data_IF_489403545896
#
_entry.id   IF_489403545896
#
_cell.length_a   1.000
_cell.length_b   1.000
_cell.length_c   1.000
_cell.angle_alpha   90.00
_cell.angle_beta   90.00
_cell.angle_gamma   90.00
#
_symmetry.space_group_name_H-M   'P 1'
#
loop_
_entity.id
_entity.type
_entity.pdbx_description
1 polymer ?
2 polymer ?
3 water ?
#
# COMPACT_ATOMS: atom_id res chain seq x y z
N UNK A 1 4.66 -19.54 -3.97
CA UNK A 1 5.75 -19.84 -3.05
C UNK A 1 5.85 -19.01 -1.74
N UNK A 2 6.40 -17.79 -1.75
CA UNK A 2 6.48 -17.05 -0.49
C UNK A 2 5.11 -16.70 0.02
N UNK A 3 4.80 -17.21 1.18
CA UNK A 3 3.49 -16.94 1.81
C UNK A 3 3.35 -15.45 2.12
N UNK A 4 4.40 -14.85 2.62
CA UNK A 4 4.36 -13.41 2.96
C UNK A 4 4.04 -12.64 1.68
N UNK A 5 4.78 -12.92 0.62
CA UNK A 5 4.43 -12.30 -0.65
C UNK A 5 2.97 -12.52 -0.99
N UNK A 6 2.55 -13.79 -1.01
CA UNK A 6 1.17 -14.12 -1.36
C UNK A 6 0.22 -13.30 -0.52
N UNK A 7 0.44 -13.30 0.79
CA UNK A 7 -0.54 -12.67 1.65
C UNK A 7 -0.51 -11.17 1.48
N UNK A 8 0.69 -10.61 1.37
CA UNK A 8 0.82 -9.19 1.13
C UNK A 8 0.16 -8.81 -0.17
N UNK A 9 0.41 -9.61 -1.20
CA UNK A 9 -0.16 -9.32 -2.50
C UNK A 9 -1.67 -9.42 -2.42
N UNK A 10 -2.16 -10.46 -1.77
CA UNK A 10 -3.60 -10.60 -1.62
C UNK A 10 -4.19 -9.35 -0.98
N UNK A 11 -3.60 -8.90 0.13
CA UNK A 11 -4.14 -7.76 0.85
C UNK A 11 -4.00 -6.49 0.03
N UNK A 12 -2.82 -6.24 -0.51
CA UNK A 12 -2.60 -5.02 -1.25
C UNK A 12 -3.41 -5.02 -2.54
N UNK A 13 -3.43 -6.14 -3.26
CA UNK A 13 -4.23 -6.21 -4.49
C UNK A 13 -5.70 -5.98 -4.19
N UNK A 14 -6.22 -6.64 -3.16
CA UNK A 14 -7.62 -6.48 -2.83
C UNK A 14 -7.93 -5.03 -2.53
N UNK A 15 -7.15 -4.42 -1.66
CA UNK A 15 -7.36 -3.02 -1.35
C UNK A 15 -7.30 -2.18 -2.62
N UNK A 16 -6.21 -2.29 -3.38
CA UNK A 16 -6.08 -1.51 -4.60
C UNK A 16 -7.24 -1.77 -5.56
N UNK A 17 -7.52 -3.04 -5.83
CA UNK A 17 -8.61 -3.39 -6.73
C UNK A 17 -9.93 -2.83 -6.21
N UNK A 18 -10.23 -3.12 -4.95
CA UNK A 18 -11.44 -2.65 -4.29
C UNK A 18 -11.54 -1.13 -4.31
N UNK A 19 -10.43 -0.46 -4.03
CA UNK A 19 -10.45 1.01 -4.06
C UNK A 19 -10.67 1.54 -5.48
N UNK A 20 -10.11 0.86 -6.49
CA UNK A 20 -10.22 1.35 -7.86
C UNK A 20 -11.57 1.01 -8.48
N UNK A 21 -12.08 -0.18 -8.21
CA UNK A 21 -13.34 -0.62 -8.78
C UNK A 21 -14.53 -0.26 -7.91
N UNK A 22 -14.27 0.05 -6.66
CA UNK A 22 -15.33 0.37 -5.69
C UNK A 22 -16.01 -0.91 -5.23
N UNK A 23 -15.60 -2.04 -5.76
CA UNK A 23 -16.27 -3.30 -5.35
C UNK A 23 -15.38 -4.09 -4.41
N UNK A 24 -15.92 -4.39 -3.24
CA UNK A 24 -15.23 -5.29 -2.27
C UNK A 24 -15.29 -6.69 -2.86
N UNK A 25 -14.19 -7.40 -2.94
CA UNK A 25 -14.10 -8.74 -3.45
C UNK A 25 -14.64 -9.70 -2.42
N UNK A 26 -15.78 -10.33 -2.70
CA UNK A 26 -16.43 -11.26 -1.76
C UNK A 26 -15.75 -12.60 -1.66
N UNK A 27 -14.90 -12.93 -2.63
CA UNK A 27 -14.16 -14.15 -2.64
C UNK A 27 -13.37 -14.30 -1.32
N UNK A 28 -13.48 -15.42 -0.68
CA UNK A 28 -12.73 -15.61 0.55
C UNK A 28 -11.24 -15.35 0.33
N UNK A 29 -10.53 -15.15 1.44
CA UNK A 29 -9.11 -14.98 1.41
C UNK A 29 -8.40 -16.33 1.30
N UNK A 30 -7.09 -16.33 1.06
CA UNK A 30 -6.29 -17.55 0.99
C UNK A 30 -5.87 -17.92 2.39
N UNK A 31 -4.60 -18.21 2.66
CA UNK A 31 -4.21 -18.49 4.03
C UNK A 31 -4.03 -17.20 4.80
N UNK A 32 -4.02 -17.33 6.11
CA UNK A 32 -3.92 -16.22 7.04
C UNK A 32 -5.02 -15.25 6.64
N UNK A 33 -6.12 -15.83 6.25
CA UNK A 33 -7.26 -15.07 5.77
C UNK A 33 -7.96 -14.30 6.87
N UNK A 34 -7.96 -14.83 8.09
CA UNK A 34 -8.32 -14.02 9.24
C UNK A 34 -7.46 -12.77 9.30
N UNK A 35 -6.13 -12.95 9.36
CA UNK A 35 -5.22 -11.83 9.33
C UNK A 35 -5.48 -10.93 8.13
N UNK A 36 -5.65 -11.53 6.96
CA UNK A 36 -5.76 -10.73 5.75
C UNK A 36 -7.06 -9.92 5.75
N UNK A 37 -8.16 -10.54 6.20
CA UNK A 37 -9.40 -9.80 6.35
C UNK A 37 -9.20 -8.60 7.25
N UNK A 38 -8.59 -8.82 8.42
CA UNK A 38 -8.37 -7.72 9.34
C UNK A 38 -7.36 -6.74 8.80
N UNK A 39 -6.32 -7.24 8.10
CA UNK A 39 -5.39 -6.33 7.46
C UNK A 39 -6.11 -5.47 6.44
N UNK A 40 -6.97 -6.11 5.64
CA UNK A 40 -7.72 -5.37 4.64
C UNK A 40 -8.65 -4.37 5.31
N UNK A 41 -9.36 -4.83 6.36
CA UNK A 41 -10.21 -3.94 7.14
C UNK A 41 -9.38 -2.78 7.68
N UNK A 42 -8.21 -3.10 8.22
CA UNK A 42 -7.33 -2.05 8.72
C UNK A 42 -6.91 -1.13 7.59
N UNK A 43 -6.47 -1.74 6.50
CA UNK A 43 -6.10 -0.99 5.32
C UNK A 43 -7.19 -0.04 4.89
N UNK A 44 -8.45 -0.50 4.89
CA UNK A 44 -9.55 0.40 4.53
C UNK A 44 -9.60 1.58 5.48
N UNK A 45 -9.63 1.30 6.78
CA UNK A 45 -9.81 2.38 7.74
C UNK A 45 -8.62 3.33 7.71
N UNK A 46 -7.41 2.80 7.83
CA UNK A 46 -6.25 3.67 7.85
C UNK A 46 -5.96 4.20 6.46
N UNK A 47 -5.95 3.29 5.48
CA UNK A 47 -5.64 3.70 4.12
C UNK A 47 -6.57 4.77 3.61
N UNK A 48 -7.89 4.56 3.76
CA UNK A 48 -8.85 5.55 3.28
C UNK A 48 -8.60 6.90 3.93
N UNK A 49 -8.28 6.89 5.23
CA UNK A 49 -7.96 8.13 5.92
C UNK A 49 -6.70 8.79 5.39
N UNK A 50 -5.69 7.98 5.05
CA UNK A 50 -4.46 8.55 4.49
C UNK A 50 -4.77 9.25 3.18
N UNK A 51 -5.58 8.63 2.33
CA UNK A 51 -5.91 9.23 1.05
C UNK A 51 -6.73 10.50 1.23
N UNK A 52 -7.65 10.48 2.20
CA UNK A 52 -8.43 11.67 2.48
C UNK A 52 -7.55 12.75 3.09
N UNK A 53 -6.75 12.39 4.09
CA UNK A 53 -5.99 13.42 4.79
C UNK A 53 -4.81 13.94 3.97
N UNK A 54 -4.32 13.17 3.01
CA UNK A 54 -3.19 13.59 2.22
C UNK A 54 -3.53 13.64 0.74
N UNK A 55 -4.80 13.93 0.42
CA UNK A 55 -5.23 13.89 -0.97
C UNK A 55 -4.49 14.92 -1.81
N UNK A 56 -4.25 16.11 -1.27
CA UNK A 56 -3.52 17.11 -2.03
C UNK A 56 -2.12 16.63 -2.37
N UNK A 57 -1.39 16.10 -1.39
CA UNK A 57 -0.05 15.58 -1.67
C UNK A 57 -0.11 14.38 -2.60
N UNK A 58 -1.08 13.49 -2.39
CA UNK A 58 -1.19 12.35 -3.29
C UNK A 58 -1.45 12.81 -4.71
N UNK A 59 -2.33 13.79 -4.88
CA UNK A 59 -2.53 14.33 -6.23
C UNK A 59 -1.23 14.90 -6.78
N UNK A 60 -0.54 15.71 -5.96
CA UNK A 60 0.74 16.25 -6.40
C UNK A 60 1.72 15.15 -6.78
N UNK A 61 1.87 14.14 -5.92
CA UNK A 61 2.77 13.05 -6.26
C UNK A 61 2.31 12.30 -7.49
N UNK A 62 1.01 12.09 -7.62
CA UNK A 62 0.50 11.43 -8.81
C UNK A 62 0.80 12.25 -10.05
N UNK A 63 0.47 13.54 -10.03
CA UNK A 63 0.81 14.38 -11.18
C UNK A 63 2.29 14.32 -11.46
N UNK A 64 3.11 14.32 -10.41
CA UNK A 64 4.55 14.32 -10.63
C UNK A 64 5.01 13.00 -11.24
N UNK A 65 4.60 11.88 -10.64
CA UNK A 65 5.01 10.59 -11.18
C UNK A 65 4.41 10.36 -12.56
N UNK A 66 3.26 10.94 -12.81
CA UNK A 66 2.58 10.77 -14.09
C UNK A 66 2.45 9.30 -14.45
N UNK A 67 1.80 8.56 -13.58
CA UNK A 67 1.67 7.13 -13.78
C UNK A 67 0.51 6.90 -14.74
N UNK A 68 0.81 6.45 -15.95
CA UNK A 68 -0.21 6.22 -16.95
C UNK A 68 -0.11 4.90 -17.67
N UNK A 69 0.91 4.08 -17.40
CA UNK A 69 1.00 2.77 -18.03
C UNK A 69 1.75 1.82 -17.12
N UNK A 70 1.83 0.55 -17.53
CA UNK A 70 2.51 -0.45 -16.71
C UNK A 70 3.94 -0.04 -16.40
N UNK A 71 4.64 0.51 -17.41
CA UNK A 71 6.01 0.97 -17.23
C UNK A 71 6.12 1.98 -16.12
N UNK A 72 5.20 2.96 -16.11
CA UNK A 72 5.22 3.97 -15.08
C UNK A 72 5.15 3.36 -13.70
N UNK A 73 4.55 2.18 -13.55
CA UNK A 73 4.49 1.56 -12.23
C UNK A 73 5.88 1.28 -11.69
N UNK A 74 6.84 0.97 -12.57
CA UNK A 74 8.24 0.88 -12.15
C UNK A 74 8.67 2.15 -11.47
N UNK A 75 8.40 3.29 -12.10
CA UNK A 75 8.72 4.56 -11.46
C UNK A 75 8.17 4.60 -10.04
N UNK A 76 7.07 3.89 -9.79
CA UNK A 76 6.57 3.89 -8.42
C UNK A 76 7.41 2.98 -7.53
N UNK A 77 7.87 1.84 -8.05
CA UNK A 77 8.72 0.98 -7.24
C UNK A 77 9.96 1.74 -6.81
N UNK A 78 10.50 2.58 -7.72
CA UNK A 78 11.61 3.45 -7.38
C UNK A 78 11.26 4.34 -6.21
N UNK A 79 10.13 5.01 -6.29
CA UNK A 79 9.72 5.92 -5.25
C UNK A 79 9.57 5.19 -3.92
N UNK A 80 9.04 3.97 -3.95
CA UNK A 80 8.89 3.24 -2.70
C UNK A 80 10.23 2.83 -2.13
N UNK A 81 11.16 2.45 -2.99
CA UNK A 81 12.54 2.28 -2.55
C UNK A 81 13.03 3.58 -1.92
N UNK A 82 12.78 4.72 -2.56
CA UNK A 82 13.24 5.99 -2.01
C UNK A 82 12.65 6.23 -0.63
N UNK A 83 11.38 5.85 -0.43
CA UNK A 83 10.73 5.99 0.88
C UNK A 83 11.63 5.44 1.98
N UNK A 84 12.11 4.22 1.79
CA UNK A 84 12.87 3.49 2.78
C UNK A 84 14.37 3.78 2.76
N UNK A 85 14.82 4.65 1.86
CA UNK A 85 16.26 4.86 1.71
C UNK A 85 16.89 5.52 2.94
N UNK A 86 16.11 6.16 3.80
CA UNK A 86 16.70 6.69 5.03
C UNK A 86 16.86 5.63 6.11
N UNK A 87 16.56 4.37 5.82
CA UNK A 87 16.75 3.30 6.76
C UNK A 87 15.61 3.07 7.71
N UNK A 88 14.58 3.92 7.68
CA UNK A 88 13.47 3.86 8.62
C UNK A 88 12.37 3.01 7.99
N UNK A 89 11.85 2.06 8.73
CA UNK A 89 10.68 1.32 8.29
C UNK A 89 9.66 1.34 9.41
N UNK A 90 8.42 1.62 9.08
CA UNK A 90 7.35 1.53 10.05
C UNK A 90 6.07 1.30 9.27
N UNK A 91 5.02 1.00 10.02
CA UNK A 91 3.77 0.65 9.38
C UNK A 91 3.12 1.84 8.73
N UNK A 92 3.39 3.03 9.28
CA UNK A 92 2.81 4.24 8.73
C UNK A 92 3.33 4.44 7.32
N UNK A 93 4.65 4.31 7.13
CA UNK A 93 5.21 4.36 5.79
C UNK A 93 4.62 3.28 4.91
N UNK A 94 4.52 2.06 5.44
CA UNK A 94 4.01 0.96 4.62
C UNK A 94 2.55 1.20 4.23
N UNK A 95 1.73 1.59 5.21
CA UNK A 95 0.33 1.76 4.86
C UNK A 95 0.18 2.96 3.93
N UNK A 96 1.05 3.97 4.10
CA UNK A 96 1.01 5.13 3.23
C UNK A 96 1.34 4.75 1.80
N UNK A 97 2.35 3.90 1.63
CA UNK A 97 2.62 3.39 0.29
C UNK A 97 1.42 2.66 -0.28
N UNK A 98 0.85 1.77 0.50
CA UNK A 98 -0.32 1.06 0.02
C UNK A 98 -1.46 2.03 -0.27
N UNK A 99 -1.64 3.02 0.61
CA UNK A 99 -2.67 4.03 0.41
C UNK A 99 -2.43 4.79 -0.88
N UNK A 100 -1.19 5.20 -1.08
CA UNK A 100 -0.87 5.86 -2.33
C UNK A 100 -1.06 4.90 -3.50
N UNK A 101 -0.71 3.63 -3.32
CA UNK A 101 -1.06 2.64 -4.32
C UNK A 101 -2.54 2.68 -4.68
N UNK A 102 -3.40 2.68 -3.68
CA UNK A 102 -4.83 2.72 -3.94
C UNK A 102 -5.22 4.01 -4.63
N UNK A 103 -4.62 5.11 -4.20
CA UNK A 103 -4.84 6.38 -4.87
C UNK A 103 -4.45 6.29 -6.35
N UNK A 104 -3.28 5.74 -6.62
CA UNK A 104 -2.85 5.57 -8.01
C UNK A 104 -3.78 4.61 -8.75
N UNK A 105 -4.15 3.50 -8.11
CA UNK A 105 -5.01 2.53 -8.76
C UNK A 105 -6.34 3.15 -9.13
N UNK A 106 -6.89 4.01 -8.27
CA UNK A 106 -8.09 4.75 -8.64
C UNK A 106 -7.87 5.51 -9.94
N UNK A 107 -6.85 6.37 -9.94
CA UNK A 107 -6.50 7.11 -11.14
C UNK A 107 -6.27 6.19 -12.33
N UNK A 108 -5.62 5.05 -12.08
CA UNK A 108 -5.34 4.12 -13.16
C UNK A 108 -6.62 3.65 -13.84
N UNK A 109 -7.68 3.44 -13.06
CA UNK A 109 -8.92 2.98 -13.65
C UNK A 109 -9.56 4.07 -14.48
N UNK A 110 -9.50 5.32 -14.03
CA UNK A 110 -10.07 6.38 -14.83
C UNK A 110 -9.42 6.50 -16.21
N UNK A 111 -8.38 5.71 -16.53
CA UNK A 111 -7.65 5.87 -17.79
C UNK A 111 -7.37 4.53 -18.47
N UNK A 112 -8.30 3.57 -18.34
CA UNK A 112 -8.23 2.25 -18.96
C UNK A 112 -6.94 1.53 -18.62
N UNK A 113 -6.30 1.93 -17.53
CA UNK A 113 -5.12 1.25 -17.03
C UNK A 113 -5.44 0.35 -15.84
N UNK A 114 -6.69 -0.11 -15.73
CA UNK A 114 -7.05 -1.19 -14.81
C UNK A 114 -6.07 -2.36 -14.92
N UNK A 115 -5.61 -2.64 -16.13
CA UNK A 115 -4.55 -3.64 -16.31
C UNK A 115 -3.32 -3.32 -15.49
N UNK A 116 -3.12 -2.05 -15.11
CA UNK A 116 -1.92 -1.68 -14.36
C UNK A 116 -2.08 -1.83 -12.87
N UNK A 117 -3.32 -2.02 -12.38
CA UNK A 117 -3.53 -2.12 -10.95
C UNK A 117 -2.85 -3.37 -10.41
N UNK A 118 -2.99 -4.49 -11.10
CA UNK A 118 -2.29 -5.69 -10.64
C UNK A 118 -0.78 -5.48 -10.63
N UNK A 119 -0.14 -4.98 -11.70
CA UNK A 119 1.29 -4.62 -11.60
C UNK A 119 1.56 -3.67 -10.46
N UNK A 120 0.72 -2.64 -10.32
CA UNK A 120 0.83 -1.71 -9.20
C UNK A 120 0.86 -2.43 -7.87
N UNK A 121 -0.19 -3.20 -7.60
CA UNK A 121 -0.22 -3.95 -6.34
C UNK A 121 1.00 -4.84 -6.24
N UNK A 122 1.38 -5.47 -7.35
CA UNK A 122 2.57 -6.30 -7.40
C UNK A 122 3.83 -5.53 -7.00
N UNK A 123 4.05 -4.38 -7.63
CA UNK A 123 5.27 -3.63 -7.34
C UNK A 123 5.31 -3.20 -5.88
N UNK A 124 4.16 -2.80 -5.32
CA UNK A 124 4.12 -2.43 -3.91
C UNK A 124 4.48 -3.63 -3.05
N UNK A 125 3.83 -4.77 -3.32
CA UNK A 125 4.15 -6.00 -2.60
C UNK A 125 5.61 -6.33 -2.75
N UNK A 126 6.10 -6.29 -3.99
CA UNK A 126 7.48 -6.65 -4.22
C UNK A 126 8.39 -5.77 -3.39
N UNK A 127 8.21 -4.45 -3.44
CA UNK A 127 9.07 -3.56 -2.67
C UNK A 127 9.03 -3.95 -1.20
N UNK A 128 7.84 -4.15 -0.66
CA UNK A 128 7.69 -4.46 0.75
C UNK A 128 8.30 -5.81 1.10
N UNK A 129 7.87 -6.85 0.40
CA UNK A 129 8.32 -8.20 0.73
C UNK A 129 9.75 -8.43 0.27
N UNK A 130 10.15 -7.86 -0.86
CA UNK A 130 11.53 -8.12 -1.31
C UNK A 130 12.51 -7.34 -0.46
N UNK A 131 12.22 -6.10 -0.11
CA UNK A 131 13.23 -5.28 0.54
C UNK A 131 13.03 -5.11 2.04
N UNK A 132 11.82 -5.35 2.55
CA UNK A 132 11.56 -5.21 3.98
C UNK A 132 11.10 -6.51 4.61
N UNK A 133 11.40 -7.65 4.00
CA UNK A 133 10.97 -8.93 4.56
C UNK A 133 11.40 -9.06 6.02
N UNK A 134 12.67 -8.80 6.32
CA UNK A 134 13.16 -9.00 7.67
C UNK A 134 12.36 -8.16 8.65
N UNK A 135 12.16 -6.90 8.32
CA UNK A 135 11.37 -6.04 9.17
C UNK A 135 9.94 -6.55 9.28
N UNK A 136 9.36 -6.96 8.14
CA UNK A 136 8.00 -7.50 8.16
C UNK A 136 7.90 -8.69 9.09
N UNK A 137 8.76 -9.70 8.90
CA UNK A 137 8.76 -10.87 9.75
C UNK A 137 8.93 -10.49 11.21
N UNK A 138 9.85 -9.56 11.47
CA UNK A 138 10.10 -9.09 12.84
C UNK A 138 8.85 -8.44 13.43
N UNK A 139 8.08 -7.73 12.61
CA UNK A 139 6.83 -7.13 13.03
C UNK A 139 5.67 -8.09 12.90
N UNK A 140 5.94 -9.40 12.81
CA UNK A 140 4.89 -10.40 12.73
C UNK A 140 3.97 -10.13 11.55
N UNK A 141 4.55 -9.60 10.49
CA UNK A 141 3.82 -9.55 9.23
C UNK A 141 2.52 -8.78 9.36
N UNK A 142 1.48 -9.29 8.71
CA UNK A 142 0.26 -8.51 8.67
C UNK A 142 -0.47 -8.51 10.01
N UNK A 143 -0.17 -9.46 10.89
CA UNK A 143 -0.69 -9.34 12.24
C UNK A 143 -0.11 -8.12 12.94
N UNK A 144 1.18 -7.84 12.73
CA UNK A 144 1.74 -6.63 13.33
C UNK A 144 1.10 -5.38 12.77
N UNK A 145 0.81 -5.40 11.49
CA UNK A 145 0.10 -4.30 10.87
C UNK A 145 -1.25 -4.08 11.54
N UNK A 146 -2.02 -5.15 11.67
CA UNK A 146 -3.34 -5.03 12.28
C UNK A 146 -3.21 -4.54 13.71
N UNK A 147 -2.23 -5.07 14.44
CA UNK A 147 -2.10 -4.66 15.83
C UNK A 147 -1.62 -3.23 15.91
N UNK A 148 -0.69 -2.87 15.05
CA UNK A 148 -0.16 -1.52 15.10
C UNK A 148 -1.28 -0.49 14.98
N UNK A 149 -2.23 -0.73 14.10
CA UNK A 149 -3.29 0.22 13.83
C UNK A 149 -4.58 -0.14 14.53
N UNK A 150 -4.57 -1.21 15.33
CA UNK A 150 -5.72 -1.56 16.13
C UNK A 150 -6.15 -0.40 17.01
N UNK A 151 -7.43 -0.06 16.94
CA UNK A 151 -8.01 0.98 17.78
C UNK A 151 -8.34 0.34 19.13
N UNK A 152 -7.60 0.69 20.15
CA UNK A 152 -7.85 0.07 21.47
C UNK A 152 -9.14 0.57 22.13
N UNK A 153 -9.74 -0.29 22.95
CA UNK A 153 -10.84 0.13 23.80
C UNK A 153 -10.32 0.81 25.06
N UNK A 154 -11.18 1.58 25.69
CA UNK A 154 -10.91 2.03 27.04
C UNK A 154 -11.13 0.85 27.98
N UNK B 1 8.53 18.32 -4.50
CA UNK B 1 9.57 17.58 -3.82
C UNK B 1 9.71 16.15 -4.32
N UNK B 2 10.74 15.45 -3.83
CA UNK B 2 10.91 14.05 -4.16
C UNK B 2 9.79 13.22 -3.55
N UNK B 3 9.13 12.41 -4.38
CA UNK B 3 7.92 11.75 -3.91
C UNK B 3 8.25 10.83 -2.76
N UNK B 4 9.33 10.08 -2.83
CA UNK B 4 9.73 9.19 -1.78
C UNK B 4 9.82 9.85 -0.44
N UNK B 5 10.57 10.95 -0.39
CA UNK B 5 10.73 11.72 0.84
C UNK B 5 9.36 12.16 1.35
N UNK B 6 8.55 12.70 0.44
CA UNK B 6 7.24 13.13 0.79
C UNK B 6 6.41 11.99 1.37
N UNK B 7 6.46 10.86 0.73
CA UNK B 7 5.76 9.68 1.17
C UNK B 7 6.26 9.26 2.56
N UNK B 8 7.54 9.27 2.76
CA UNK B 8 8.12 8.91 4.06
C UNK B 8 7.62 9.85 5.14
N UNK B 9 7.53 11.14 4.82
CA UNK B 9 7.07 12.10 5.79
C UNK B 9 5.61 11.85 6.13
N UNK B 10 4.76 11.66 5.11
CA UNK B 10 3.39 11.26 5.37
C UNK B 10 3.37 9.97 6.16
N UNK B 11 4.12 8.97 5.70
CA UNK B 11 4.16 7.70 6.42
C UNK B 11 4.52 7.84 7.88
N UNK B 12 5.55 8.64 8.17
CA UNK B 12 5.93 8.86 9.55
C UNK B 12 4.83 9.55 10.33
N UNK B 13 4.05 10.39 9.66
CA UNK B 13 2.87 10.95 10.31
C UNK B 13 1.82 9.89 10.57
N UNK B 14 1.49 9.09 9.54
CA UNK B 14 0.52 8.03 9.72
C UNK B 14 1.00 7.05 10.76
N UNK B 15 2.30 6.95 10.94
CA UNK B 15 2.81 6.01 11.92
C UNK B 15 2.48 6.41 13.35
N UNK B 16 2.05 7.63 13.56
CA UNK B 16 1.85 8.16 14.89
C UNK B 16 0.46 7.74 15.34
#
# INVERSE_FOLDING_TARGET
>A
EDELYRQSLEIISRYLREQATGAKDTKPMGRSGATSRKALETLRRVGDGVQRNHETAFQGMLRKLDIKNEDDVKSLSRVMIHVFSDGVTNWGRIVTLISFGAFVAKHLKTINQESCIEPLAESITDVLVRTKRDWLVKQRGWDGFVEFFHVEDLEGG
>B
GQVGRQLAIIGDDINR
#
